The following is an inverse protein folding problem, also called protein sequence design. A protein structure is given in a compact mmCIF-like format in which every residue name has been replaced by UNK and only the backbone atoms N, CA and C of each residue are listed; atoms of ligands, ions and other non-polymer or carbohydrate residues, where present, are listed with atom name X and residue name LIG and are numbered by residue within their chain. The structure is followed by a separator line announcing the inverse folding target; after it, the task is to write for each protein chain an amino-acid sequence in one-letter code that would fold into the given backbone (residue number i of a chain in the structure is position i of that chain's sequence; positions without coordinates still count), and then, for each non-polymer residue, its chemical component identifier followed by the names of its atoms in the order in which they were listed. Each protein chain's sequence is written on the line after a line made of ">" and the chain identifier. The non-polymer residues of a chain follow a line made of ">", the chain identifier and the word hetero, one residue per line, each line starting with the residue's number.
data_IF_485030798698
#
_entry.id   IF_485030798698
#
_cell.length_a   1.000
_cell.length_b   1.000
_cell.length_c   1.000
_cell.angle_alpha   90.00
_cell.angle_beta   90.00
_cell.angle_gamma   90.00
#
_symmetry.space_group_name_H-M   'P 1'
#
loop_
_entity.id
_entity.type
_entity.pdbx_description
1 polymer ?
#
# COMPACT_ATOMS: atom_id res chain seq x y z
N UNK A 1 -5.45 12.26 11.18
CA UNK A 1 -6.29 11.42 11.79
C UNK A 1 -6.10 10.25 11.62
N UNK A 2 -5.11 9.74 12.39
CA UNK A 2 -4.97 8.27 13.16
C UNK A 2 -5.85 7.55 13.84
N UNK A 3 -6.24 5.77 13.44
CA UNK A 3 -6.76 5.07 14.68
C UNK A 3 -5.98 5.39 16.02
N UNK A 4 -7.09 5.24 17.21
CA UNK A 4 -6.32 4.64 18.16
C UNK A 4 -5.19 3.34 18.32
N UNK A 5 -5.50 2.66 17.56
CA UNK A 5 -4.85 1.57 16.82
C UNK A 5 -3.23 2.06 16.78
N UNK A 6 -2.98 3.07 15.77
CA UNK A 6 -1.94 3.31 15.23
C UNK A 6 -0.86 4.13 16.58
N UNK A 7 -2.28 5.02 17.23
CA UNK A 7 -1.72 5.69 18.67
C UNK A 7 -0.95 4.79 19.50
N UNK A 8 -1.45 3.53 19.75
CA UNK A 8 -0.64 2.34 21.07
C UNK A 8 0.17 2.18 19.82
N UNK A 9 0.56 2.05 19.13
CA UNK A 9 2.02 1.27 18.22
C UNK A 9 2.65 2.71 18.49
N UNK A 10 2.88 3.58 18.56
CA UNK A 10 3.86 4.34 18.61
C UNK A 10 3.79 4.89 20.17
N UNK A 11 3.12 4.27 21.23
CA UNK A 11 2.96 4.84 22.38
C UNK A 11 4.69 4.97 22.81
N UNK A 12 4.82 3.63 22.86
CA UNK A 12 6.34 3.67 23.49
C UNK A 12 7.43 4.94 23.09
N UNK A 13 7.32 4.95 21.95
CA UNK A 13 7.87 6.16 21.19
C UNK A 13 7.60 7.54 21.62
N UNK A 14 6.69 7.98 22.25
CA UNK A 14 6.29 9.47 22.66
C UNK A 14 6.67 9.46 23.80
N UNK A 15 7.39 8.39 24.76
CA UNK A 15 7.93 8.68 26.12
C UNK A 15 9.62 8.97 25.81
N UNK A 16 10.13 9.18 24.77
CA UNK A 16 11.53 9.50 24.29
C UNK A 16 11.72 10.87 23.49
N UNK A 17 12.89 11.56 23.57
CA UNK A 17 12.88 12.53 22.60
C UNK A 17 12.25 12.32 21.74
N UNK A 18 11.96 13.31 20.57
CA UNK A 18 11.57 13.10 19.26
C UNK A 18 12.43 12.87 18.50
N UNK A 19 14.02 13.13 18.15
CA UNK A 19 14.56 12.95 17.21
C UNK A 19 15.19 11.08 17.32
N UNK A 20 15.30 11.19 18.77
CA UNK A 20 15.43 9.40 18.86
C UNK A 20 14.05 8.57 18.79
N UNK A 21 12.76 9.06 19.23
CA UNK A 21 11.71 8.67 18.58
C UNK A 21 12.07 8.06 17.10
N UNK A 22 11.96 9.11 16.57
CA UNK A 22 12.14 9.23 14.97
C UNK A 22 13.12 8.30 13.98
N UNK A 23 14.62 8.57 15.28
CA UNK A 23 15.64 7.66 14.35
C UNK A 23 15.08 6.26 15.19
N UNK A 24 14.73 5.66 15.70
CA UNK A 24 14.25 4.59 16.54
C UNK A 24 13.39 3.82 15.42
N UNK A 25 12.19 4.70 15.34
CA UNK A 25 11.07 4.13 14.26
C UNK A 25 11.69 3.87 12.43
N UNK A 26 11.84 4.83 12.19
CA UNK A 26 12.28 5.12 10.88
C UNK A 26 14.26 3.98 10.79
N UNK A 27 14.73 3.07 11.40
CA UNK A 27 15.50 2.09 11.41
C UNK A 27 15.01 0.75 11.60
N UNK A 28 14.01 0.90 12.68
CA UNK A 28 13.42 -0.37 12.66
C UNK A 28 12.72 -0.76 11.71
N UNK A 29 11.80 0.32 11.09
CA UNK A 29 10.88 -0.04 10.05
C UNK A 29 11.42 -0.08 8.73
N UNK A 30 12.36 0.62 8.57
CA UNK A 30 13.32 0.03 7.28
C UNK A 30 14.01 -1.41 7.25
N UNK A 31 14.36 -1.00 8.21
CA UNK A 31 14.93 -2.81 8.36
C UNK A 31 14.17 -3.69 8.48
N UNK A 32 13.28 -3.61 8.92
CA UNK A 32 12.10 -4.94 8.90
C UNK A 32 11.56 -5.12 7.43
N UNK A 33 11.29 -3.33 6.62
CA UNK A 33 11.00 -3.97 5.19
C UNK A 33 11.79 -3.94 3.86
N UNK A 34 13.85 -3.80 4.33
CA UNK A 34 14.76 -4.36 4.07
C UNK A 34 14.47 -6.15 3.77
N UNK A 35 14.28 -6.41 5.63
CA UNK A 35 13.74 -7.61 5.85
C UNK A 35 13.04 -8.83 4.76
N UNK A 36 11.79 -8.29 4.57
CA UNK A 36 11.01 -8.70 3.88
C UNK A 36 11.01 -8.97 2.10
N UNK A 37 12.09 -7.47 1.66
CA UNK A 37 12.15 -7.49 0.35
C UNK A 37 13.40 -8.75 0.03
N UNK A 38 14.51 -8.43 0.89
CA UNK A 38 15.17 -9.62 1.00
C UNK A 38 14.58 -11.51 1.01
N UNK A 39 13.70 -11.39 1.86
CA UNK A 39 12.94 -12.46 1.82
C UNK A 39 12.29 -12.94 0.11
N UNK A 40 11.96 -11.92 -0.74
CA UNK A 40 11.29 -12.06 -1.80
C UNK A 40 12.36 -12.38 -2.78
N UNK A 41 13.52 -11.48 -2.78
CA UNK A 41 14.88 -11.81 -3.68
C UNK A 41 15.76 -11.69 -2.63
N UNK A 42 16.97 -12.88 -2.36
CA UNK A 42 17.72 -12.91 -1.58
C UNK A 42 19.16 -12.24 -2.41
N UNK A 43 19.36 -11.32 -2.40
CA UNK A 43 20.38 -10.71 -3.37
C UNK A 43 20.51 -8.96 -2.55
N UNK A 44 22.16 -8.84 -3.27
CA UNK A 44 22.64 -7.86 -2.38
C UNK A 44 21.82 -6.36 -3.58
N UNK A 45 21.68 -6.52 -4.79
CA UNK A 45 20.70 -5.85 -5.41
C UNK A 45 19.10 -5.41 -5.12
N UNK A 46 19.14 -6.14 -4.55
CA UNK A 46 17.63 -5.73 -3.88
C UNK A 46 17.46 -4.66 -2.72
N UNK A 47 19.25 -5.09 -1.81
CA UNK A 47 19.00 -3.74 -0.89
C UNK A 47 19.63 -2.40 -2.09
N UNK A 48 20.33 -2.80 -2.77
CA UNK A 48 21.24 -1.39 -3.39
C UNK A 48 19.85 -0.72 -4.21
N UNK A 49 19.01 -1.30 -4.67
CA UNK A 49 18.16 -1.08 -5.54
C UNK A 49 16.88 -0.30 -4.27
N UNK A 50 16.63 -0.70 -2.85
CA UNK A 50 15.50 -0.09 -2.21
C UNK A 50 16.41 1.14 -1.72
N UNK A 51 17.71 1.28 -1.63
CA UNK A 51 18.74 2.55 -1.21
C UNK A 51 18.14 3.46 -2.13
N UNK A 52 18.27 2.90 -3.65
CA UNK A 52 18.11 4.18 -4.39
C UNK A 52 17.14 4.31 -4.92
N UNK A 53 15.71 3.86 -4.76
CA UNK A 53 13.88 4.04 -4.54
C UNK A 53 13.58 5.36 -3.66
N UNK A 54 13.37 5.79 -4.59
CA UNK A 54 12.98 7.26 -4.26
C UNK A 54 11.84 7.44 -3.06
N UNK A 55 11.26 6.33 -3.37
CA UNK A 55 9.87 6.45 -2.25
C UNK A 55 10.66 5.67 -0.77
N UNK A 56 11.36 5.27 -0.41
CA UNK A 56 12.76 5.21 0.10
C UNK A 56 12.83 6.81 1.50
N UNK A 57 13.33 7.65 0.36
CA UNK A 57 13.85 8.88 1.21
C UNK A 57 12.73 9.77 1.16
N UNK A 58 11.42 9.64 0.24
CA UNK A 58 10.33 10.46 0.64
C UNK A 58 9.82 9.62 1.94
N UNK A 59 9.76 8.68 2.59
CA UNK A 59 9.20 7.99 3.87
C UNK A 59 10.36 8.25 4.91
N UNK A 60 11.31 8.27 4.57
CA UNK A 60 12.76 8.45 5.65
C UNK A 60 12.26 10.39 5.64
N UNK A 61 12.46 11.23 4.89
CA UNK A 61 12.12 12.64 5.11
C UNK A 61 11.03 13.01 5.68
N UNK A 62 9.57 12.18 5.16
CA UNK A 62 8.17 12.23 6.02
C UNK A 62 8.24 11.63 7.45
N UNK A 63 9.34 11.21 7.62
CA UNK A 63 8.82 10.52 9.22
C UNK A 63 7.87 9.46 9.38
N UNK A 64 7.15 8.95 8.15
CA UNK A 64 5.89 8.24 7.85
C UNK A 64 5.84 6.85 8.16
N UNK A 65 4.97 6.39 8.26
CA UNK A 65 4.72 4.87 8.43
C UNK A 65 4.56 4.17 7.24
N UNK A 66 5.16 4.51 6.03
CA UNK A 66 5.40 3.61 4.80
C UNK A 66 5.89 2.46 4.77
N UNK A 67 6.97 2.52 5.50
CA UNK A 67 8.16 1.52 5.56
C UNK A 67 7.52 0.20 6.52
N UNK A 68 6.90 0.51 7.76
CA UNK A 68 6.08 -0.47 8.74
C UNK A 68 4.88 -1.02 8.08
N UNK A 69 3.99 -0.22 7.57
CA UNK A 69 2.74 -0.90 6.63
C UNK A 69 3.43 -1.87 5.53
N UNK A 70 4.17 -1.65 4.94
CA UNK A 70 4.95 -2.28 3.48
C UNK A 70 5.52 -3.48 4.16
N UNK A 71 6.16 -3.67 5.32
CA UNK A 71 6.69 -4.87 5.96
C UNK A 71 5.62 -5.60 6.47
N UNK A 72 4.50 -5.34 7.16
CA UNK A 72 3.42 -5.48 7.67
C UNK A 72 2.69 -6.24 6.59
N UNK A 73 2.65 -5.96 5.23
CA UNK A 73 1.47 -6.01 4.50
C UNK A 73 2.58 -7.47 3.42
N UNK A 74 3.66 -7.35 3.11
CA UNK A 74 4.80 -7.91 2.46
C UNK A 74 5.00 -9.76 3.13
N UNK A 75 5.15 -9.03 4.42
CA UNK A 75 5.65 -10.43 5.38
C UNK A 75 4.02 -11.26 5.58
N UNK A 76 3.01 -10.47 5.31
CA UNK A 76 1.42 -11.11 5.50
C UNK A 76 1.34 -12.03 4.01
N UNK A 77 1.50 -11.19 2.90
CA UNK A 77 1.50 -12.00 1.79
C UNK A 77 2.49 -12.80 1.47
N UNK A 78 3.68 -13.04 2.04
CA UNK A 78 4.93 -13.83 1.98
C UNK A 78 4.21 -15.08 2.61
N UNK A 79 3.44 -15.04 4.17
CA UNK A 79 3.38 -16.49 5.58
C UNK A 79 1.99 -17.06 4.83
N UNK A 80 1.23 -16.17 3.92
CA UNK A 80 -0.31 -16.25 3.37
C UNK A 80 -0.65 -17.99 3.42
N UNK A 81 0.20 -18.64 2.42
CA UNK A 81 0.32 -19.97 2.32
C UNK A 81 1.01 -21.11 3.03
N UNK A 82 1.44 -20.53 3.70
CA UNK A 82 2.19 -21.42 4.79
C UNK A 82 1.58 -21.43 5.75
N UNK A 83 1.58 -20.17 6.73
CA UNK A 83 1.32 -19.79 8.31
C UNK A 83 0.04 -19.02 7.90
N UNK A 84 -1.33 -19.54 7.64
CA UNK A 84 -2.56 -18.55 7.38
C UNK A 84 -2.46 -17.40 8.39
N UNK A 85 -2.76 -18.27 9.49
CA UNK A 85 -2.98 -17.44 11.01
C UNK A 85 -2.02 -16.59 10.96
N UNK A 86 -1.21 -16.63 10.90
CA UNK A 86 0.36 -15.65 11.22
C UNK A 86 0.12 -14.46 10.23
N UNK A 87 -0.17 -14.82 9.08
CA UNK A 87 -0.86 -13.97 8.03
C UNK A 87 -2.28 -13.12 8.21
N UNK A 88 -2.88 -13.69 8.94
CA UNK A 88 -4.39 -12.94 9.17
C UNK A 88 -3.90 -11.77 10.62
N UNK A 89 -2.93 -12.24 11.44
CA UNK A 89 -2.62 -11.47 12.50
C UNK A 89 -1.95 -10.32 11.46
N UNK A 90 -1.12 -10.75 10.95
CA UNK A 90 -0.38 -9.68 10.11
C UNK A 90 -1.13 -8.58 9.16
N UNK A 91 -1.96 -9.19 8.83
CA UNK A 91 -3.23 -8.34 8.03
C UNK A 91 -4.31 -7.38 9.09
N UNK A 92 -4.44 -8.05 10.44
CA UNK A 92 -5.51 -7.25 10.92
C UNK A 92 -4.52 -6.14 12.08
N UNK A 93 -3.45 -6.31 12.33
CA UNK A 93 -2.44 -5.16 12.60
C UNK A 93 -2.04 -3.97 11.52
N UNK A 94 -2.39 -4.11 10.66
CA UNK A 94 -2.90 -3.46 9.26
C UNK A 94 -3.88 -2.05 9.57
N UNK A 95 -4.60 -2.24 10.74
CA UNK A 95 -5.71 -1.53 11.13
C UNK A 95 -5.01 0.22 11.74
N UNK A 96 -3.55 -0.23 12.21
CA UNK A 96 -2.73 0.92 11.89
C UNK A 96 -3.19 2.33 10.93
N UNK A 97 -3.49 1.63 9.45
CA UNK A 97 -3.82 2.76 8.63
C UNK A 97 -4.64 1.56 7.87
N UNK A 98 -6.09 1.79 7.80
CA UNK A 98 -7.39 0.88 7.41
C UNK A 98 -7.23 1.34 5.84
N UNK A 99 -6.92 2.15 5.38
CA UNK A 99 -7.42 2.75 4.03
C UNK A 99 -6.20 1.79 2.96
N UNK A 100 -5.30 1.50 3.58
CA UNK A 100 -4.19 0.59 3.09
C UNK A 100 -4.31 -1.08 3.21
N UNK A 101 -5.10 -1.37 4.10
CA UNK A 101 -5.83 -2.90 4.25
C UNK A 101 -7.20 -2.98 3.51
N UNK A 102 -7.66 -2.22 3.35
CA UNK A 102 -9.47 -2.67 2.58
C UNK A 102 -9.28 -3.31 1.84
N UNK A 103 -8.41 -3.94 0.53
CA UNK A 103 -8.64 -4.77 -0.24
C UNK A 103 -7.69 -6.08 0.30
N UNK A 104 -7.53 -6.23 1.58
CA UNK A 104 -7.16 -7.85 1.49
C UNK A 104 -8.09 -8.54 2.20
N UNK A 105 -9.19 -8.17 2.80
CA UNK A 105 -10.47 -9.14 2.83
C UNK A 105 -11.02 -9.36 1.74
N UNK A 106 -10.82 -8.23 0.40
CA UNK A 106 -11.17 -8.76 -1.20
C UNK A 106 -10.96 -10.02 -1.44
N UNK A 107 -9.59 -9.64 -1.56
CA UNK A 107 -8.71 -10.55 -1.67
C UNK A 107 -8.71 -12.36 -1.13
N UNK A 108 -8.23 -12.24 0.00
CA UNK A 108 -8.73 -13.05 0.98
C UNK A 108 -10.25 -14.11 0.58
N UNK A 109 -11.39 -13.16 0.51
CA UNK A 109 -12.79 -14.13 -0.43
C UNK A 109 -12.40 -14.33 -1.55
N UNK A 110 -11.90 -13.70 -2.14
CA UNK A 110 -11.47 -13.89 -3.68
C UNK A 110 -10.84 -15.66 -4.06
N UNK A 111 -9.83 -16.07 -2.87
CA UNK A 111 -8.83 -17.01 -3.04
C UNK A 111 -9.41 -18.21 -2.26
N UNK A 112 -10.61 -17.97 -1.55
CA UNK A 112 -11.12 -18.81 -0.34
C UNK A 112 -10.50 -18.83 1.04
N UNK A 113 -9.37 -17.81 1.51
CA UNK A 113 -8.91 -17.94 2.45
C UNK A 113 -9.00 -17.56 3.69
N UNK A 114 -10.19 -18.52 4.19
CA UNK A 114 -10.94 -18.36 5.20
C UNK A 114 -10.06 -17.85 6.62
N UNK A 115 -9.14 -18.78 7.01
CA UNK A 115 -8.36 -18.69 7.73
C UNK A 115 -7.65 -17.37 8.16
N UNK A 116 -7.08 -16.78 6.97
CA UNK A 116 -6.53 -15.67 7.30
C UNK A 116 -7.67 -14.84 7.63
N UNK A 117 -8.59 -14.84 6.90
CA UNK A 117 -9.41 -13.54 7.14
C UNK A 117 -9.79 -13.67 8.26
N UNK A 118 -10.46 -14.35 9.10
CA UNK A 118 -11.35 -14.93 10.05
C UNK A 118 -10.44 -14.00 11.44
N UNK A 119 -8.77 -14.57 11.37
CA UNK A 119 -7.97 -14.16 12.27
C UNK A 119 -7.64 -12.70 11.83
N UNK A 120 -7.86 -12.61 10.60
CA UNK A 120 -7.43 -10.64 10.36
C UNK A 120 -8.44 -9.92 11.25
N UNK A 121 -9.67 -10.24 11.14
CA UNK A 121 -10.94 -10.22 11.91
C UNK A 121 -10.81 -9.94 13.06
N UNK A 122 -10.37 -11.18 13.86
CA UNK A 122 -10.32 -11.08 15.11
C UNK A 122 -9.24 -10.69 15.89
N UNK A 123 -7.92 -10.20 15.18
CA UNK A 123 -6.62 -9.16 15.23
C UNK A 123 -7.18 -7.61 15.62
N UNK A 124 -8.22 -7.04 14.35
CA UNK A 124 -8.37 -6.17 14.08
C UNK A 124 -9.21 -5.98 15.50
N UNK A 125 -10.09 -6.49 15.98
CA UNK A 125 -11.37 -6.60 16.72
C UNK A 125 -10.16 -6.49 18.45
N UNK A 126 -9.37 -7.58 18.53
CA UNK A 126 -8.33 -7.22 19.73
C UNK A 126 -7.84 -6.07 19.83
N UNK A 127 -7.54 -5.48 18.67
CA UNK A 127 -6.17 -4.77 18.26
C UNK A 127 -7.15 -3.35 18.97
N UNK A 128 -8.30 -2.91 18.46
CA UNK A 128 -9.06 -1.97 18.80
C UNK A 128 -9.71 -2.37 19.76
N UNK A 129 -9.76 -3.22 20.81
CA UNK A 129 -10.42 -3.14 22.05
C UNK A 129 -9.15 -2.98 23.00
N UNK A 130 -7.87 -3.43 22.74
CA UNK A 130 -6.66 -3.20 23.48
C UNK A 130 -6.33 -1.92 23.04
N UNK A 131 -6.53 -1.17 22.39
CA UNK A 131 -5.94 0.36 21.78
C UNK A 131 -7.10 0.88 22.88
N UNK A 132 -8.73 0.53 23.21
CA UNK A 132 -9.53 1.34 24.18
C UNK A 132 -8.79 1.62 25.05
N UNK A 133 -8.79 0.12 26.21
CA UNK A 133 -8.44 -0.24 27.47
C UNK A 133 -6.86 0.82 27.82
N UNK A 134 -6.12 0.89 26.64
CA UNK A 134 -5.42 1.68 26.90
C UNK A 134 -4.82 2.87 26.80
N UNK A 135 -5.42 3.69 25.84
CA UNK A 135 -5.82 5.06 25.78
C UNK A 135 -6.81 6.13 26.58
N UNK A 136 -7.69 4.58 26.72
CA UNK A 136 -9.31 5.49 27.43
C UNK A 136 -10.02 6.01 26.41
N UNK A 137 -11.39 6.25 26.85
CA UNK A 137 -12.69 6.30 26.23
C UNK A 137 -12.74 7.73 25.32
N UNK A 138 -11.66 8.52 25.96
CA UNK A 138 -11.43 10.30 26.09
C UNK A 138 -10.89 10.15 24.37
N UNK A 139 -9.86 9.80 23.90
CA UNK A 139 -9.01 8.99 23.06
C UNK A 139 -9.81 8.47 21.89
N UNK A 140 -10.75 7.26 21.93
CA UNK A 140 -11.84 7.11 21.37
C UNK A 140 -13.02 7.94 20.48
N UNK A 141 -13.73 8.27 21.70
CA UNK A 141 -14.27 9.82 21.46
C UNK A 141 -13.55 10.95 20.52
N UNK A 142 -12.62 11.42 20.77
CA UNK A 142 -12.00 12.57 20.04
C UNK A 142 -11.56 11.67 18.77
N UNK A 143 -10.84 10.60 18.82
CA UNK A 143 -10.58 10.04 17.06
C UNK A 143 -12.57 10.11 16.46
N UNK A 144 -13.28 9.44 17.09
CA UNK A 144 -14.56 9.29 16.29
C UNK A 144 -15.35 10.51 15.86
N UNK A 145 -15.44 11.89 16.49
CA UNK A 145 -15.70 12.86 16.13
C UNK A 145 -14.67 13.72 14.82
N UNK A 146 -13.16 12.95 14.87
CA UNK A 146 -12.46 13.62 13.91
C UNK A 146 -12.07 12.63 12.72
N UNK A 147 -13.28 11.68 12.74
CA UNK A 147 -13.43 10.89 10.95
C UNK A 147 -13.52 11.57 9.96
N UNK A 148 -14.81 12.75 10.09
CA UNK A 148 -14.81 13.82 9.10
C UNK A 148 -14.00 14.41 8.68
N UNK A 149 -12.81 14.48 8.97
CA UNK A 149 -11.88 15.84 9.24
C UNK A 149 -10.96 15.68 7.88
N UNK A 150 -10.48 14.37 7.32
CA UNK A 150 -9.73 13.70 5.88
C UNK A 150 -10.55 14.57 5.16
N UNK A 151 -11.69 14.18 4.89
CA UNK A 151 -13.20 14.29 3.91
C UNK A 151 -13.18 15.68 3.59
N UNK A 152 -13.27 16.63 4.63
CA UNK A 152 -13.52 17.81 5.00
C UNK A 152 -12.37 18.94 4.29
N UNK A 153 -11.00 17.77 4.41
CA UNK A 153 -9.67 18.79 4.42
C UNK A 153 -9.58 18.78 2.90
N UNK A 154 -9.68 17.38 2.38
CA UNK A 154 -9.33 17.05 1.07
C UNK A 154 -10.63 18.02 0.27
N UNK A 155 -11.65 17.90 0.29
CA UNK A 155 -12.54 18.66 -0.41
C UNK A 155 -12.54 19.95 -0.18
N UNK A 156 -11.81 20.50 0.83
CA UNK A 156 -11.84 22.13 0.88
C UNK A 156 -10.20 22.76 -0.07
N UNK A 157 -9.57 21.68 -0.29
CA UNK A 157 -7.95 21.75 -0.78
C UNK A 157 -7.17 22.20 0.50
N UNK A 158 -7.35 21.47 1.47
CA UNK A 158 -6.70 21.97 2.14
C UNK A 158 -5.33 21.07 2.45
N UNK A 159 -5.71 19.57 1.97
CA UNK A 159 -4.12 18.77 1.60
C UNK A 159 -3.40 19.19 0.44
N UNK A 160 -2.30 18.81 0.17
CA UNK A 160 -1.71 19.31 -1.00
C UNK A 160 -1.90 17.99 -1.65
N UNK A 161 -2.58 18.64 -2.77
CA UNK A 161 -2.78 17.31 -3.82
C UNK A 161 -2.06 16.71 -4.48
N UNK A 162 -1.11 17.97 -4.73
CA UNK A 162 0.14 17.11 -5.65
C UNK A 162 0.91 16.41 -4.93
N UNK A 163 0.96 16.09 -3.91
CA UNK A 163 1.60 15.23 -2.65
C UNK A 163 0.51 13.59 -2.68
N UNK A 164 -0.63 13.50 -3.40
CA UNK A 164 -1.60 12.41 -3.22
C UNK A 164 -1.88 12.00 -4.82
N UNK A 165 -0.85 11.03 -5.24
CA UNK A 165 -0.82 9.81 -5.82
C UNK A 165 -2.38 8.94 -6.40
N UNK A 166 -3.36 10.22 -5.97
CA UNK A 166 -4.71 9.44 -6.37
C UNK A 166 -5.37 9.51 -7.75
N UNK A 167 -6.74 9.28 -8.25
CA UNK A 167 -7.25 9.43 -9.29
C UNK A 167 -8.15 10.98 -9.39
N UNK A 168 -8.67 10.91 -7.56
CA UNK A 168 -9.19 11.88 -7.33
C UNK A 168 -8.41 13.59 -7.32
N UNK A 169 -7.04 13.10 -6.65
CA UNK A 169 -6.48 13.95 -6.26
C UNK A 169 -6.03 14.73 -8.34
N UNK A 170 -6.05 13.66 -9.48
CA UNK A 170 -5.98 14.20 -10.47
C UNK A 170 -7.01 15.28 -11.39
N UNK A 171 -8.18 14.37 -10.98
CA UNK A 171 -9.32 15.89 -11.72
C UNK A 171 -9.74 16.50 -10.40
N UNK A 172 -9.03 16.60 -9.34
CA UNK A 172 -9.34 17.67 -8.48
C UNK A 172 -8.37 18.95 -9.33
N UNK A 173 -6.81 18.66 -9.27
CA UNK A 173 -5.83 19.31 -9.96
C UNK A 173 -6.32 20.01 -11.21
N UNK A 174 -7.42 19.06 -11.91
CA UNK A 174 -7.71 19.84 -13.43
C UNK A 174 -9.20 20.58 -13.35
N UNK A 175 -9.07 21.28 -11.91
CA UNK A 175 -10.59 21.98 -11.31
C UNK A 175 -11.59 21.05 -11.92
N UNK A 176 -11.95 19.63 -11.80
CA UNK A 176 -12.81 18.86 -11.50
C UNK A 176 -13.25 19.01 -10.20
N UNK A 177 -15.12 19.19 -10.06
CA UNK A 177 -15.65 19.30 -9.01
C UNK A 177 -15.78 18.30 -7.87
N UNK A 178 -15.63 18.81 -6.52
CA UNK A 178 -15.56 17.40 -5.86
C UNK A 178 -16.00 16.11 -6.41
N UNK A 179 -17.31 16.57 -6.46
CA UNK A 179 -18.77 15.31 -6.76
C UNK A 179 -18.09 14.35 -7.69
N UNK A 180 -17.78 15.26 -9.28
CA UNK A 180 -17.67 14.78 -9.97
C UNK A 180 -16.10 13.38 -9.87
N UNK A 181 -15.11 14.08 -9.07
CA UNK A 181 -14.15 13.48 -8.86
C UNK A 181 -14.08 12.62 -8.19
N UNK A 182 -15.15 12.58 -6.86
CA UNK A 182 -15.14 11.36 -6.14
C UNK A 182 -15.87 10.06 -7.37
N UNK A 183 -17.00 10.45 -8.34
CA UNK A 183 -17.40 9.63 -8.77
C UNK A 183 -16.00 9.06 -9.99
N UNK A 184 -15.66 9.92 -10.73
CA UNK A 184 -14.66 9.29 -11.13
C UNK A 184 -13.48 8.70 -10.44
N UNK A 185 -12.93 8.52 -9.53
CA UNK A 185 -12.56 8.14 -8.46
C UNK A 185 -13.21 6.82 -7.95
N UNK A 186 -14.33 6.74 -7.90
CA UNK A 186 -14.94 5.08 -7.41
C UNK A 186 -15.05 4.48 -8.75
N UNK A 187 -15.18 4.70 -9.95
CA UNK A 187 -15.23 4.04 -10.98
C UNK A 187 -13.55 3.26 -11.18
N UNK A 188 -12.50 3.75 -11.09
CA UNK A 188 -11.76 3.55 -11.06
C UNK A 188 -11.44 2.36 -9.69
N UNK A 189 -11.24 2.69 -8.60
CA UNK A 189 -11.73 2.08 -7.58
C UNK A 189 -12.24 0.60 -7.70
N UNK A 190 -13.60 0.78 -8.53
CA UNK A 190 -14.47 -0.51 -8.98
C UNK A 190 -14.05 -1.33 -9.70
N UNK A 191 -13.28 -0.79 -10.72
CA UNK A 191 -11.95 -2.00 -11.90
C UNK A 191 -11.63 -2.11 -10.94
N UNK A 192 -10.52 -1.17 -10.42
CA UNK A 192 -9.05 -1.82 -9.71
C UNK A 192 -9.34 -3.03 -9.07
N UNK A 193 -10.20 -2.99 -8.09
CA UNK A 193 -10.92 -4.52 -7.50
C UNK A 193 -11.59 -5.23 -7.92
N UNK A 194 -12.10 -5.29 -9.28
CA UNK A 194 -12.18 -6.16 -10.04
C UNK A 194 -11.58 -7.07 -10.56
N UNK A 195 -10.41 -6.42 -11.26
CA UNK A 195 -9.20 -6.80 -11.66
C UNK A 195 -8.46 -7.48 -10.32
N UNK A 196 -8.49 -7.31 -9.40
CA UNK A 196 -7.88 -7.87 -7.82
C UNK A 196 -8.33 -8.78 -7.53
N UNK A 197 -9.59 -8.91 -7.83
CA UNK A 197 -10.68 -10.47 -7.47
C UNK A 197 -10.46 -11.04 -8.56
N UNK A 198 -10.31 -10.68 -10.14
CA UNK A 198 -9.97 -11.66 -11.07
C UNK A 198 -9.12 -12.35 -11.08
N UNK A 199 -7.59 -11.62 -10.67
CA UNK A 199 -6.01 -11.89 -10.27
C UNK A 199 -6.36 -13.32 -9.53
N UNK A 200 -6.85 -12.63 -8.63
CA UNK A 200 -6.87 -13.94 -6.69
C UNK A 200 -7.85 -14.89 -7.24
N UNK A 201 -8.99 -14.45 -7.81
CA UNK A 201 -9.67 -16.27 -8.51
C UNK A 201 -8.88 -16.95 -9.52
N UNK A 202 -8.42 -16.47 -10.19
CA UNK A 202 -7.64 -17.29 -11.33
C UNK A 202 -5.78 -17.83 -11.29
N UNK A 203 -5.37 -16.92 -10.54
CA UNK A 203 -3.51 -17.38 -10.01
C UNK A 203 -3.46 -17.96 -8.79
N UNK A 204 -2.89 -19.30 -9.14
CA UNK A 204 -2.34 -19.80 -7.89
C UNK A 204 -0.76 -19.34 -7.69
N UNK A 205 -0.48 -18.28 -8.11
CA UNK A 205 1.03 -17.64 -8.13
C UNK A 205 1.07 -16.67 -7.24
N UNK A 206 1.86 -16.73 -6.25
CA UNK A 206 2.45 -15.87 -5.14
C UNK A 206 2.88 -14.42 -5.59
N UNK A 207 3.23 -14.50 -6.72
CA UNK A 207 3.76 -13.33 -7.03
C UNK A 207 3.00 -12.00 -7.78
N UNK A 208 2.02 -13.32 -8.33
CA UNK A 208 1.06 -12.16 -9.16
C UNK A 208 0.23 -11.14 -8.35
N UNK A 209 -0.53 -12.57 -7.04
CA UNK A 209 -1.16 -11.77 -6.58
C UNK A 209 -0.38 -11.09 -5.43
N UNK A 210 0.32 -10.66 -4.66
CA UNK A 210 1.06 -9.88 -3.89
C UNK A 210 1.54 -8.46 -4.73
N UNK A 211 1.30 -8.67 -5.74
CA UNK A 211 1.94 -7.37 -6.70
C UNK A 211 0.55 -6.47 -7.12
N UNK A 212 -0.47 -7.55 -7.56
CA UNK A 212 -2.17 -6.95 -8.06
C UNK A 212 -2.12 -6.50 -6.61
N UNK A 213 -2.10 -6.98 -5.27
CA UNK A 213 -3.16 -6.59 -3.89
C UNK A 213 -2.35 -5.18 -3.55
N UNK A 214 -1.03 -5.41 -3.68
CA UNK A 214 0.46 -3.95 -3.87
C UNK A 214 -0.46 -2.56 -3.99
N UNK A 215 -0.25 -3.14 -5.51
CA UNK A 215 -1.00 -1.87 -7.18
C UNK A 215 -2.50 -1.42 -6.83
N UNK A 216 -2.99 -1.95 -6.85
CA UNK A 216 -4.87 -2.23 -6.64
C UNK A 216 -5.04 -1.37 -5.44
N UNK A 217 -4.35 -1.19 -3.95
CA UNK A 217 -4.46 -0.93 -2.88
C UNK A 217 -4.31 0.85 -3.34
N UNK A 218 -3.09 1.46 -3.91
CA UNK A 218 -3.24 2.85 -4.34
C UNK A 218 -4.64 3.42 -5.16
N UNK A 219 -5.48 2.57 -6.13
CA UNK A 219 -6.58 2.65 -7.15
C UNK A 219 -7.45 2.79 -6.09
N UNK A 220 -7.25 2.84 -5.09
CA UNK A 220 -8.84 2.53 -4.00
C UNK A 220 -9.09 3.36 -3.06
N UNK A 221 -7.97 3.42 -2.50
CA UNK A 221 -8.52 4.92 -1.90
C UNK A 221 -7.88 6.32 -1.41
N UNK A 222 -8.93 7.57 -1.80
CA UNK A 222 -8.27 8.75 -2.11
C UNK A 222 -7.70 9.47 -1.45
N UNK A 223 -7.15 8.84 -0.26
CA UNK A 223 -6.31 9.40 1.00
C UNK A 223 -5.30 8.86 0.90
N UNK A 224 -4.46 8.51 -0.18
CA UNK A 224 -3.36 8.04 -0.12
C UNK A 224 -2.21 8.98 -0.20
N UNK A 225 -1.18 8.86 0.30
CA UNK A 225 -0.15 10.21 0.10
C UNK A 225 1.40 9.69 -0.43
N UNK A 226 2.24 9.94 -1.31
CA UNK A 226 3.46 9.75 -2.30
C UNK A 226 4.53 9.16 -0.93
N UNK A 227 4.51 9.19 0.54
CA UNK A 227 5.27 8.17 1.09
C UNK A 227 4.50 6.75 1.23
N UNK A 228 3.48 6.93 1.10
CA UNK A 228 2.60 5.33 1.36
C UNK A 228 3.64 4.52 -0.30
N UNK A 229 3.90 5.20 -1.53
CA UNK A 229 4.00 4.57 -2.51
C UNK A 229 5.13 4.12 -1.83
N UNK A 230 5.91 3.89 -1.09
CA UNK A 230 7.10 2.84 -0.39
C UNK A 230 6.71 1.06 -0.34
N UNK A 231 5.36 1.11 -0.55
CA UNK A 231 5.05 -0.19 -1.44
C UNK A 231 4.95 -0.53 -1.87
N UNK A 232 5.17 0.46 -3.17
CA UNK A 232 5.94 -0.05 -4.45
C UNK A 232 6.84 -1.18 -5.04
N UNK A 233 7.78 -0.90 -4.05
CA UNK A 233 8.88 -2.28 -4.11
C UNK A 233 8.47 -3.41 -4.15
N UNK A 234 7.23 -3.43 -2.94
CA UNK A 234 6.98 -5.04 -3.01
C UNK A 234 6.21 -5.90 -4.20
N UNK A 235 5.50 -4.95 -5.10
CA UNK A 235 5.45 -5.01 -6.03
C UNK A 235 6.44 -5.01 -7.16
N UNK A 236 7.06 -4.25 -7.25
CA UNK A 236 8.52 -4.66 -8.32
C UNK A 236 8.92 -5.60 -7.99
N UNK A 237 9.27 -5.93 -6.22
CA UNK A 237 10.11 -7.01 -6.04
C UNK A 237 9.90 -8.26 -6.98
N UNK A 238 8.01 -8.78 -6.06
CA UNK A 238 7.75 -10.03 -7.01
C UNK A 238 7.44 -9.78 -8.81
N UNK A 239 6.96 -8.63 -9.22
CA UNK A 239 7.04 -8.35 -10.66
C UNK A 239 8.44 -8.83 -11.15
N UNK A 240 9.74 -8.91 -10.30
CA UNK A 240 11.09 -8.69 -11.20
C UNK A 240 11.54 -10.26 -10.86
N UNK A 241 11.01 -10.68 -9.18
CA UNK A 241 10.96 -12.33 -8.96
C UNK A 241 10.19 -13.52 -10.09
N UNK A 242 9.21 -12.82 -10.39
CA UNK A 242 8.65 -13.59 -11.70
C UNK A 242 8.93 -13.34 -13.37
N UNK A 243 9.65 -12.05 -12.86
CA UNK A 243 10.30 -12.42 -14.98
C UNK A 243 11.47 -12.46 -14.87
N UNK A 244 12.29 -12.73 -13.97
CA UNK A 244 13.44 -13.74 -13.86
C UNK A 244 13.23 -14.88 -13.95
N UNK A 245 11.94 -15.95 -13.31
CA UNK A 245 11.16 -17.08 -13.28
C UNK A 245 10.96 -17.44 -14.48
N UNK A 246 10.02 -16.39 -15.36
CA UNK A 246 9.17 -16.76 -16.31
C UNK A 246 9.22 -16.16 -17.54
N UNK A 247 10.32 -15.53 -16.98
CA UNK A 247 10.84 -14.53 -18.41
C UNK A 247 9.70 -13.38 -18.71
N UNK A 248 10.50 -12.21 -19.40
CA UNK A 248 10.07 -10.78 -19.55
C UNK A 248 9.25 -10.85 -20.67
N UNK A 249 8.09 -10.23 -20.57
CA UNK A 249 7.30 -9.52 -21.88
C UNK A 249 7.45 -8.34 -22.10
N UNK A 250 7.65 -8.22 -23.49
CA UNK A 250 7.84 -6.59 -24.02
C UNK A 250 6.86 -5.60 -22.96
N UNK A 251 7.47 -4.48 -22.91
CA UNK A 251 7.67 -3.34 -21.97
C UNK A 251 7.33 -3.65 -20.71
N UNK A 252 6.89 -4.50 -20.17
CA UNK A 252 7.16 -4.93 -18.13
C UNK A 252 8.52 -4.53 -17.93
N UNK A 253 10.22 -4.36 -18.07
CA UNK A 253 10.61 -3.71 -17.18
C UNK A 253 10.63 -2.42 -17.33
N UNK A 254 10.58 -1.82 -18.46
CA UNK A 254 9.88 -0.37 -18.79
C UNK A 254 8.61 0.26 -17.86
N UNK A 255 7.69 -0.68 -17.67
CA UNK A 255 7.00 -0.06 -16.54
C UNK A 255 7.23 -0.01 -14.79
N UNK A 256 8.15 -1.26 -15.17
CA UNK A 256 8.86 -1.42 -13.49
C UNK A 256 9.62 0.32 -13.46
N UNK A 257 10.32 0.00 -14.01
CA UNK A 257 11.53 1.46 -14.04
C UNK A 257 10.51 2.85 -14.14
N UNK A 258 9.10 2.66 -14.49
CA UNK A 258 8.72 3.76 -13.98
C UNK A 258 7.80 3.76 -12.94
N UNK A 259 7.35 2.85 -12.84
CA UNK A 259 6.85 2.13 -11.23
C UNK A 259 8.07 2.82 -10.22
N UNK A 260 8.96 2.74 -10.26
CA UNK A 260 10.56 2.60 -9.27
C UNK A 260 10.72 4.31 -9.30
N UNK A 261 10.45 5.09 -10.61
CA UNK A 261 10.60 6.37 -10.15
C UNK A 261 9.31 6.96 -9.58
N UNK A 262 8.06 6.60 -9.72
CA UNK A 262 7.07 7.42 -9.38
C UNK A 262 6.75 8.09 -8.12
N UNK A 263 7.15 7.65 -6.87
CA UNK A 263 7.15 8.22 -5.42
C UNK A 263 7.60 9.71 -5.85
N UNK A 264 8.82 10.07 -6.39
CA UNK A 264 9.34 11.25 -6.65
C UNK A 264 8.95 12.00 -8.11
N UNK A 265 8.74 11.25 -9.16
CA UNK A 265 8.32 12.07 -9.93
C UNK A 265 6.95 12.73 -9.95
N UNK A 266 6.03 11.60 -9.44
CA UNK A 266 4.40 11.82 -9.62
C UNK A 266 4.04 13.43 -8.56
N UNK A 267 4.95 13.76 -7.98
CA UNK A 267 4.73 14.84 -6.77
C UNK A 267 5.24 16.21 -7.45
N UNK A 268 6.53 15.82 -8.36
CA UNK A 268 6.97 16.94 -9.16
C UNK A 268 6.19 17.47 -10.04
N UNK A 269 5.88 16.33 -11.05
CA UNK A 269 4.91 16.43 -12.04
C UNK A 269 3.79 17.36 -11.63
N UNK A 270 3.12 16.79 -11.01
CA UNK A 270 1.64 17.23 -10.15
C UNK A 270 2.02 19.14 -9.72
N UNK A 271 3.14 19.17 -9.08
CA UNK A 271 3.49 20.55 -8.39
C UNK A 271 3.86 21.42 -9.56
N UNK A 272 3.90 21.20 -10.67
CA UNK A 272 4.66 22.18 -11.59
C UNK A 272 3.62 22.10 -12.83
N UNK A 273 2.76 20.87 -12.74
CA UNK A 273 2.16 20.95 -14.25
C UNK A 273 0.52 20.75 -13.95
N UNK A 274 0.44 20.73 -12.79
CA UNK A 274 -1.20 20.04 -11.71
C UNK A 274 -1.35 19.15 -12.83
N UNK A 275 -0.78 18.10 -13.18
CA UNK A 275 -0.79 16.78 -13.81
C UNK A 275 -0.47 16.09 -12.53
N UNK A 276 -1.29 15.17 -12.11
CA UNK A 276 -0.84 13.97 -11.29
C UNK A 276 -1.15 12.45 -12.30
N UNK A 277 0.10 12.44 -12.33
CA UNK A 277 0.12 10.62 -13.41
C UNK A 277 0.43 9.56 -12.83
N UNK A 278 0.26 9.85 -11.14
CA UNK A 278 0.26 8.18 -10.81
C UNK A 278 -1.03 7.29 -11.10
N UNK A 279 -2.14 7.49 -11.00
CA UNK A 279 -3.23 6.86 -11.56
C UNK A 279 -2.85 5.76 -12.72
N UNK A 280 -2.04 6.51 -13.72
CA UNK A 280 -2.18 5.89 -14.94
C UNK A 280 -1.04 5.01 -15.08
N UNK A 281 0.13 5.22 -14.16
CA UNK A 281 1.12 4.41 -13.96
C UNK A 281 0.81 2.80 -13.10
N UNK A 282 -0.01 3.23 -12.21
CA UNK A 282 -0.36 2.00 -11.32
C UNK A 282 -1.32 1.23 -12.06
N UNK A 283 -2.39 2.03 -13.30
CA UNK A 283 -2.97 1.34 -14.30
C UNK A 283 -2.63 0.32 -15.13
N UNK A 284 -1.45 0.88 -15.49
CA UNK A 284 -0.44 0.40 -16.62
C UNK A 284 -0.07 -1.19 -15.58
N UNK A 285 0.73 -1.17 -14.51
CA UNK A 285 1.15 -2.05 -13.69
C UNK A 285 -0.03 -3.06 -13.21
N UNK A 286 -0.92 -2.74 -13.13
CA UNK A 286 -2.13 -3.64 -12.85
C UNK A 286 -2.80 -4.07 -13.67
N UNK A 287 -2.94 -3.41 -15.44
CA UNK A 287 -2.79 -4.23 -16.12
C UNK A 287 -2.09 -5.64 -17.30
N UNK A 288 -0.78 -5.06 -16.95
CA UNK A 288 0.27 -6.08 -16.86
C UNK A 288 0.28 -7.35 -16.46
N UNK A 289 0.02 -7.57 -14.75
CA UNK A 289 -0.37 -8.44 -13.75
C UNK A 289 -1.28 -8.85 -14.16
N UNK A 290 -2.26 -7.90 -14.41
CA UNK A 290 -3.62 -9.03 -15.20
C UNK A 290 -3.72 -9.81 -16.63
N UNK A 291 -2.71 -9.30 -17.15
CA UNK A 291 -2.50 -10.16 -19.09
C UNK A 291 -1.44 -11.09 -18.36
N UNK A 292 -0.48 -10.89 -17.28
CA UNK A 292 0.06 -12.10 -16.84
C UNK A 292 -0.42 -13.67 -16.63
N UNK A 293 -1.71 -13.18 -15.27
CA UNK A 293 -2.63 -14.00 -14.93
C UNK A 293 -3.42 -14.44 -15.64
N UNK A 294 -3.86 -14.03 -17.06
CA UNK A 294 -5.09 -14.52 -17.82
C UNK A 294 -4.28 -15.54 -19.03
N UNK A 295 -3.17 -15.66 -18.98
CA UNK A 295 -2.44 -15.97 -19.65
C UNK A 295 -1.04 -17.52 -18.89
N UNK A 296 -1.44 -18.05 -18.48
CA UNK A 296 -0.40 -18.91 -17.70
C UNK A 296 0.04 -20.09 -19.05
N UNK A 297 -0.44 -19.73 -19.85
CA UNK A 297 0.27 -20.98 -21.00
C UNK A 297 1.16 -20.07 -22.08
N UNK A 298 1.80 -19.11 -22.17
CA UNK A 298 2.66 -18.99 -23.08
C UNK A 298 4.22 -19.25 -22.32
N UNK A 299 4.10 -20.75 -22.30
CA UNK A 299 5.02 -21.61 -21.97
C UNK A 299 5.84 -21.95 -23.36
N UNK A 300 7.35 -22.15 -23.96
CA UNK A 300 7.58 -22.05 -24.92
C UNK A 300 7.05 -21.00 -26.15
N UNK A 301 8.40 -20.69 -26.67
CA UNK A 301 8.54 -19.25 -27.25
C UNK A 301 10.18 -18.91 -27.22
#
# INVERSE_FOLDING_TARGET
>A
FYPPTFYLAILPLALIPHMTAYLVFITITLTSYAAVLWRIIPKQETLWALVAFSGSWINIRAGQNGFLTAAIAGAALIFLGKRPLLAGILIGLLAIKPQLAVLFPVALMAAGLWRSFIMAALTVMVFAIVSVGVLGDTTYHAWLQALPLPERYLESGYLPLPAMPTVFSFLRLLGVPVSAAYLGHTVVAIGATMILWKVWRRSSNEMLRGAALTTATFLVSPYVYNYDLAWLALAIAWMTKFGLMEGWLRGEREILVTVWLLPILSTLIATYTSLQVAPFVLLALLWMILRRSANPQQRMG
#
